data_IF_674879309905
#
_entry.id   IF_674879309905
#
_cell.length_a   1.000
_cell.length_b   1.000
_cell.length_c   1.000
_cell.angle_alpha   90.00
_cell.angle_beta   90.00
_cell.angle_gamma   90.00
#
_symmetry.space_group_name_H-M   'P 1'
#
loop_
_entity.id
_entity.type
_entity.pdbx_description
1 polymer ?
#
# COMPACT_ATOMS: atom_id res chain seq x y z
N UNK A 1 -33.55 -15.48 -19.96
CA UNK A 1 -32.87 -14.17 -20.18
C UNK A 1 -30.96 -14.44 -19.90
N UNK A 2 -30.40 -14.55 -20.89
CA UNK A 2 -29.03 -14.63 -20.43
C UNK A 2 -28.42 -13.49 -20.63
N UNK A 3 -28.10 -12.32 -19.77
CA UNK A 3 -27.42 -11.51 -19.68
C UNK A 3 -25.84 -11.55 -20.06
N UNK A 4 -25.68 -11.25 -21.63
CA UNK A 4 -24.32 -11.20 -21.48
C UNK A 4 -23.68 -9.80 -21.27
N UNK A 5 -22.65 -10.30 -20.53
CA UNK A 5 -21.86 -9.48 -20.17
C UNK A 5 -21.20 -8.81 -20.70
N UNK A 6 -21.11 -7.60 -21.45
CA UNK A 6 -20.86 -6.88 -21.99
C UNK A 6 -18.94 -6.31 -20.65
N UNK A 7 -18.13 -6.61 -21.66
CA UNK A 7 -17.01 -6.25 -21.60
C UNK A 7 -17.12 -4.57 -21.92
N UNK A 8 -17.67 -3.67 -20.79
CA UNK A 8 -17.12 -2.72 -20.62
C UNK A 8 -16.67 -1.92 -21.15
N UNK A 9 -15.86 -1.74 -22.58
CA UNK A 9 -14.82 -0.86 -22.25
C UNK A 9 -14.42 0.35 -21.70
N UNK A 10 -13.76 -0.35 -20.83
CA UNK A 10 -12.94 0.57 -19.46
C UNK A 10 -12.47 2.10 -20.54
N UNK A 11 -13.19 3.05 -20.49
CA UNK A 11 -12.35 4.34 -20.98
C UNK A 11 -11.72 4.79 -20.07
N UNK A 12 -10.72 5.42 -21.10
CA UNK A 12 -9.52 6.58 -20.21
C UNK A 12 -9.88 7.40 -19.79
N UNK A 13 -10.84 8.39 -20.26
CA UNK A 13 -11.71 9.40 -19.06
C UNK A 13 -12.89 8.64 -17.85
N UNK A 14 -12.72 7.30 -18.11
CA UNK A 14 -13.66 6.97 -16.80
C UNK A 14 -13.04 7.25 -15.85
N UNK A 15 -13.39 8.15 -14.32
CA UNK A 15 -13.35 8.50 -13.14
C UNK A 15 -13.11 7.43 -12.33
N UNK A 16 -12.29 7.46 -11.45
CA UNK A 16 -12.36 6.16 -10.22
C UNK A 16 -11.34 7.19 -9.15
N UNK A 17 -11.55 6.03 -7.89
CA UNK A 17 -11.42 6.58 -6.93
C UNK A 17 -10.21 6.10 -6.10
N UNK A 18 -9.44 6.92 -6.15
CA UNK A 18 -7.83 6.90 -5.49
C UNK A 18 -7.98 7.01 -3.92
N UNK A 19 -6.90 5.84 -3.29
CA UNK A 19 -6.90 6.24 -1.97
C UNK A 19 -5.28 6.24 -1.49
N UNK A 20 -4.87 7.53 -0.82
CA UNK A 20 -3.52 7.36 -0.43
C UNK A 20 -3.56 6.31 0.92
N UNK A 21 -2.17 5.40 0.56
CA UNK A 21 -2.01 4.82 1.62
C UNK A 21 -0.47 5.33 2.15
N UNK A 22 -0.05 6.21 1.81
CA UNK A 22 1.38 6.80 1.69
C UNK A 22 1.05 7.40 3.39
N UNK A 23 2.26 7.37 4.25
CA UNK A 23 1.97 7.84 5.44
C UNK A 23 3.19 9.64 5.50
N UNK A 24 2.21 10.57 5.21
CA UNK A 24 2.75 12.21 5.18
C UNK A 24 1.96 12.40 3.69
N UNK A 25 2.41 13.18 3.31
CA UNK A 25 2.13 14.32 2.21
C UNK A 25 2.21 13.98 0.69
N UNK A 26 1.69 12.79 0.14
CA UNK A 26 2.03 12.72 -0.94
C UNK A 26 1.25 13.52 -2.40
N UNK A 27 2.21 13.96 -2.86
CA UNK A 27 1.90 14.81 -4.46
C UNK A 27 2.20 13.99 -6.04
N UNK A 28 1.03 13.93 -5.76
CA UNK A 28 1.06 13.99 -7.72
C UNK A 28 1.18 14.90 -8.34
N UNK A 29 1.89 14.97 -9.46
CA UNK A 29 1.82 16.02 -10.22
C UNK A 29 1.91 15.10 -12.16
N UNK A 30 0.40 15.10 -12.36
CA UNK A 30 0.50 14.10 -13.91
C UNK A 30 1.02 15.14 -15.14
N UNK A 31 2.41 14.24 -16.00
CA UNK A 31 2.66 15.24 -16.59
C UNK A 31 2.00 15.37 -18.12
N UNK A 32 1.13 14.81 -18.42
CA UNK A 32 -0.02 14.58 -19.56
C UNK A 32 -1.10 15.66 -19.40
N UNK A 33 -1.71 15.53 -17.95
CA UNK A 33 -3.04 16.59 -18.21
C UNK A 33 -2.51 17.81 -17.27
N UNK A 34 -1.58 17.98 -16.51
CA UNK A 34 -1.06 19.11 -15.92
C UNK A 34 -1.91 19.02 -14.61
N UNK A 35 -2.71 18.61 -14.35
CA UNK A 35 -3.33 18.32 -13.11
C UNK A 35 -2.17 17.91 -11.77
N UNK A 36 -2.57 17.97 -10.67
CA UNK A 36 -1.77 17.88 -9.46
C UNK A 36 -2.56 17.22 -8.02
N UNK A 37 -2.70 16.10 -7.74
CA UNK A 37 -3.16 15.69 -6.31
C UNK A 37 -2.38 16.15 -5.10
N UNK A 38 -2.77 15.96 -4.41
CA UNK A 38 -2.30 16.44 -2.88
C UNK A 38 -2.92 15.75 -1.56
N UNK A 39 -2.11 14.35 -1.83
CA UNK A 39 -2.83 13.61 -0.40
C UNK A 39 -2.17 14.22 0.96
N UNK A 40 -2.83 14.45 2.25
CA UNK A 40 -2.74 15.11 3.18
C UNK A 40 -2.12 14.55 4.14
N UNK A 41 -2.44 12.91 4.27
CA UNK A 41 -2.64 12.05 5.49
C UNK A 41 -3.19 10.82 4.55
N UNK A 42 -2.37 9.74 4.85
CA UNK A 42 -3.02 8.46 5.05
C UNK A 42 -4.38 8.44 5.15
N UNK A 43 -5.37 7.86 4.24
CA UNK A 43 -6.71 7.15 3.65
C UNK A 43 -7.31 8.54 2.79
N UNK A 44 -6.53 9.91 2.78
CA UNK A 44 -7.27 10.78 1.84
C UNK A 44 -7.12 9.99 0.36
N UNK A 45 -8.63 10.37 0.19
CA UNK A 45 -9.15 10.00 -1.03
C UNK A 45 -9.19 11.38 -2.34
N UNK A 46 -9.10 11.14 -3.48
CA UNK A 46 -9.66 11.76 -4.66
C UNK A 46 -9.81 10.41 -5.71
N UNK A 47 -9.97 11.89 -6.72
CA UNK A 47 -10.32 10.90 -8.15
C UNK A 47 -9.55 11.17 -8.97
N UNK A 48 -9.42 10.21 -9.84
CA UNK A 48 -8.17 10.54 -10.66
C UNK A 48 -9.03 9.49 -12.08
N UNK A 49 -8.81 9.67 -13.39
CA UNK A 49 -8.84 9.14 -14.63
C UNK A 49 -8.00 7.59 -14.64
N UNK A 50 -8.46 6.66 -15.26
CA UNK A 50 -7.65 5.44 -16.26
C UNK A 50 -7.05 5.99 -16.72
N UNK A 51 -6.75 6.99 -17.72
CA UNK A 51 -5.74 7.60 -18.63
C UNK A 51 -4.33 7.98 -17.87
N UNK A 52 -4.89 8.70 -16.63
CA UNK A 52 -3.94 8.94 -15.49
C UNK A 52 -3.03 8.10 -14.63
N UNK A 53 -4.16 7.41 -14.28
CA UNK A 53 -3.02 5.84 -13.61
C UNK A 53 -2.80 5.22 -14.70
N UNK A 54 -2.64 5.05 -15.79
CA UNK A 54 -1.87 4.61 -16.85
C UNK A 54 -0.89 5.89 -16.91
N UNK A 55 -0.88 7.21 -16.61
CA UNK A 55 0.33 7.81 -17.02
C UNK A 55 1.44 7.55 -15.62
N UNK A 56 1.00 7.48 -14.88
CA UNK A 56 1.40 7.14 -13.62
C UNK A 56 2.01 5.77 -13.48
N UNK A 57 1.49 4.54 -13.87
CA UNK A 57 2.36 3.52 -14.26
C UNK A 57 3.24 3.98 -15.10
N UNK A 58 3.22 4.51 -16.01
CA UNK A 58 4.33 4.42 -16.95
C UNK A 58 5.21 5.45 -16.45
N UNK A 59 4.94 6.55 -15.87
CA UNK A 59 6.37 7.78 -15.66
C UNK A 59 6.57 7.71 -14.09
N UNK A 60 5.54 7.20 -13.15
CA UNK A 60 6.31 6.71 -11.95
C UNK A 60 5.65 5.63 -10.89
N UNK A 61 5.90 4.69 -11.63
CA UNK A 61 5.39 3.09 -11.24
C UNK A 61 5.55 3.37 -10.16
N UNK A 62 6.32 3.29 -8.96
CA UNK A 62 7.15 3.43 -7.54
C UNK A 62 5.47 4.09 -6.96
N UNK A 63 4.60 4.31 -7.14
CA UNK A 63 2.95 5.30 -6.77
C UNK A 63 2.36 3.91 -6.68
N UNK A 64 2.02 3.10 -7.13
CA UNK A 64 1.43 2.17 -7.16
C UNK A 64 2.12 0.88 -7.07
N UNK A 65 3.16 0.09 -7.42
CA UNK A 65 3.85 -0.84 -7.07
C UNK A 65 4.60 -0.89 -5.73
N UNK A 66 4.66 0.29 -5.07
CA UNK A 66 5.27 0.45 -3.47
C UNK A 66 3.61 0.54 -2.89
N UNK A 67 2.39 0.56 -3.09
CA UNK A 67 1.37 0.95 -2.81
C UNK A 67 1.04 1.90 -2.07
N UNK A 68 1.36 3.26 -2.08
CA UNK A 68 1.27 4.74 -2.25
C UNK A 68 -0.18 4.47 -2.51
N UNK A 69 -0.86 4.31 -3.53
CA UNK A 69 -1.64 4.89 -3.93
C UNK A 69 -2.20 3.68 -4.13
N UNK A 70 -3.62 3.47 -3.48
CA UNK A 70 -4.90 1.87 -4.30
C UNK A 70 -5.83 2.71 -4.48
N UNK A 71 -5.94 1.91 -5.53
CA UNK A 71 -7.13 2.46 -7.05
C UNK A 71 -8.54 1.39 -6.44
N UNK A 72 -9.75 2.61 -5.94
CA UNK A 72 -10.58 1.51 -5.22
C UNK A 72 -11.97 0.90 -6.68
N UNK A 73 -11.28 -0.18 -7.36
CA UNK A 73 -12.28 -0.51 -8.53
C UNK A 73 -11.09 -1.65 -8.72
N UNK A 74 -11.93 -2.43 -8.63
CA UNK A 74 -11.19 -3.67 -8.82
C UNK A 74 -10.98 -3.96 -10.44
N UNK A 75 -12.48 -3.37 -11.54
CA UNK A 75 -12.43 -3.49 -13.25
C UNK A 75 -11.38 -3.00 -13.34
N UNK A 76 -10.68 -1.86 -12.97
CA UNK A 76 -9.44 -0.57 -13.12
C UNK A 76 -8.34 -2.09 -12.78
N UNK A 77 -7.83 -2.39 -11.55
CA UNK A 77 -6.94 -2.94 -11.15
C UNK A 77 -6.92 -4.43 -12.36
N UNK A 78 -7.82 -4.88 -12.72
CA UNK A 78 -7.40 -5.67 -13.65
C UNK A 78 -6.77 -5.01 -14.96
N UNK A 79 -7.93 -4.10 -15.44
CA UNK A 79 -7.66 -3.40 -16.70
C UNK A 79 -6.14 -2.80 -16.30
N UNK A 80 -5.64 -2.77 -15.70
CA UNK A 80 -4.07 -2.15 -15.11
C UNK A 80 -3.50 -2.82 -15.44
N UNK A 81 -3.86 -4.01 -15.22
CA UNK A 81 -3.02 -5.20 -15.00
C UNK A 81 -2.35 -5.20 -13.95
N UNK A 82 -2.62 -4.36 -12.89
CA UNK A 82 -1.92 -4.35 -11.27
C UNK A 82 -2.19 -4.85 -9.88
N UNK A 83 -2.87 -6.20 -10.53
CA UNK A 83 -3.57 -7.07 -9.41
C UNK A 83 -2.22 -7.29 -8.22
N UNK A 84 -1.24 -7.80 -9.20
CA UNK A 84 -0.30 -8.27 -8.23
C UNK A 84 0.28 -7.13 -7.74
N UNK A 85 0.08 -5.81 -7.47
CA UNK A 85 1.01 -4.85 -6.76
C UNK A 85 0.02 -4.35 -5.72
N UNK A 86 -1.41 -5.49 -5.91
CA UNK A 86 -2.36 -4.88 -5.07
C UNK A 86 -2.46 -5.66 -3.59
N UNK A 87 -2.21 -6.90 -4.21
CA UNK A 87 -2.15 -7.94 -3.53
C UNK A 87 -1.17 -8.05 -2.23
N UNK A 88 0.09 -7.31 -2.84
CA UNK A 88 1.39 -7.42 -1.93
C UNK A 88 1.41 -6.09 -1.01
N UNK A 89 0.75 -5.15 -1.25
CA UNK A 89 0.28 -3.82 -0.49
C UNK A 89 -0.49 -4.22 0.59
N UNK A 90 0.52 -4.23 2.16
CA UNK A 90 0.03 -4.58 3.50
C UNK A 90 0.09 -2.73 3.74
N UNK A 91 -1.20 -1.92 4.24
CA UNK A 91 -1.96 -0.93 4.76
C UNK A 91 -0.93 -1.13 6.51
N UNK A 92 -0.84 0.31 7.01
CA UNK A 92 -1.16 0.24 8.38
C UNK A 92 -1.59 -0.30 8.97
N UNK A 93 -2.72 -0.46 8.90
CA UNK A 93 -4.04 -0.93 9.38
C UNK A 93 -3.73 -2.45 9.36
N UNK A 94 -3.45 -3.20 8.29
CA UNK A 94 -3.01 -4.35 7.85
C UNK A 94 -2.07 -5.07 9.12
N UNK A 95 -0.73 -4.15 9.08
CA UNK A 95 0.18 -4.15 10.29
C UNK A 95 -0.30 -4.04 11.80
N UNK A 96 -1.08 -3.14 11.69
CA UNK A 96 -1.42 -3.03 13.24
C UNK A 96 -2.01 -4.59 13.51
N UNK A 97 -2.71 -5.15 12.76
CA UNK A 97 -3.26 -6.38 13.06
C UNK A 97 -2.41 -7.39 12.83
N UNK A 98 -1.47 -7.45 12.07
CA UNK A 98 -0.59 -8.69 11.51
C UNK A 98 0.27 -8.66 13.36
N UNK A 99 0.28 -7.42 13.75
CA UNK A 99 1.84 -7.35 15.43
C UNK A 99 0.43 -8.06 16.38
N UNK A 100 -0.94 -8.43 16.33
CA UNK A 100 -1.56 -8.89 17.24
C UNK A 100 -1.87 -10.25 17.06
N UNK A 101 -1.13 -10.83 15.89
CA UNK A 101 -1.20 -12.74 15.24
C UNK A 101 -0.45 -13.20 15.85
N UNK A 102 0.08 -14.40 15.43
CA UNK A 102 0.75 -15.68 15.96
C UNK A 102 2.45 -15.01 15.74
N UNK A 103 3.34 -14.91 16.08
CA UNK A 103 4.84 -14.69 15.52
C UNK A 103 5.46 -15.63 14.12
N UNK A 104 4.73 -16.65 14.31
CA UNK A 104 5.33 -17.39 13.01
C UNK A 104 4.49 -16.69 11.83
N UNK A 105 3.64 -16.39 11.92
CA UNK A 105 2.88 -15.80 10.67
C UNK A 105 3.20 -14.64 10.54
N UNK A 106 3.33 -13.82 11.58
CA UNK A 106 4.52 -12.67 11.59
C UNK A 106 5.56 -12.72 10.78
N UNK A 107 6.44 -13.38 11.03
CA UNK A 107 7.34 -13.68 10.64
C UNK A 107 6.85 -13.92 8.92
N UNK A 108 6.41 -15.19 8.43
CA UNK A 108 6.42 -15.50 6.68
C UNK A 108 5.41 -14.48 6.18
N UNK A 109 4.74 -13.59 6.85
CA UNK A 109 4.06 -12.13 5.97
C UNK A 109 4.72 -11.41 5.91
N UNK A 110 6.11 -10.90 6.91
CA UNK A 110 7.20 -10.02 6.51
C UNK A 110 8.40 -10.54 5.60
N UNK A 111 8.30 -11.22 6.06
CA UNK A 111 9.51 -12.32 4.53
C UNK A 111 9.09 -12.25 3.64
N UNK A 112 8.01 -12.53 3.25
CA UNK A 112 7.02 -11.98 1.88
C UNK A 112 6.80 -11.08 1.60
N UNK A 113 7.05 -9.60 1.91
CA UNK A 113 7.49 -8.55 1.61
C UNK A 113 8.46 -8.06 0.50
N UNK A 114 7.74 -8.33 -0.44
CA UNK A 114 8.38 -7.67 -2.04
C UNK A 114 9.23 -6.26 -2.03
N UNK A 115 8.00 -5.47 -1.10
CA UNK A 115 8.16 -4.11 -1.30
C UNK A 115 9.18 -3.45 -0.57
N UNK A 116 10.64 -2.60 -0.29
CA UNK A 116 11.21 -2.28 0.86
C UNK A 116 10.55 -1.01 1.63
N UNK A 117 9.28 -0.52 0.73
CA UNK A 117 8.76 0.72 1.97
C UNK A 117 7.89 -0.19 2.29
N UNK A 118 6.83 -1.02 1.95
CA UNK A 118 6.11 -1.73 3.22
C UNK A 118 7.04 -2.57 4.24
N UNK A 119 8.08 -3.16 3.78
CA UNK A 119 9.48 -3.33 5.30
C UNK A 119 9.78 -1.92 5.97
N UNK A 120 9.93 -1.07 5.76
CA UNK A 120 10.39 0.15 6.22
C UNK A 120 9.11 0.43 7.43
N UNK A 121 7.97 0.64 6.56
CA UNK A 121 6.65 0.77 7.15
C UNK A 121 6.35 0.11 8.21
N UNK A 122 5.95 -1.19 8.05
CA UNK A 122 6.04 -2.07 9.25
C UNK A 122 7.02 -1.91 10.14
N UNK A 123 8.66 -1.99 9.91
CA UNK A 123 9.45 -1.80 10.84
C UNK A 123 9.16 0.14 11.37
N UNK A 124 9.01 1.11 10.83
CA UNK A 124 8.45 2.33 11.58
C UNK A 124 7.20 2.09 12.56
N UNK A 125 5.84 1.76 12.18
CA UNK A 125 4.72 1.08 12.81
C UNK A 125 5.25 0.48 14.15
N UNK A 126 5.99 -0.78 13.92
CA UNK A 126 6.45 -1.67 15.32
C UNK A 126 7.07 -0.66 15.84
N UNK A 127 8.42 -0.25 15.61
CA UNK A 127 9.30 0.63 16.37
C UNK A 127 8.19 1.81 17.41
N UNK A 128 7.61 2.69 16.57
CA UNK A 128 6.51 3.72 17.07
C UNK A 128 5.61 2.88 18.26
N UNK A 129 5.01 1.32 17.84
CA UNK A 129 4.50 0.77 19.20
C UNK A 129 5.33 0.54 19.91
N UNK A 130 6.37 -0.16 19.85
CA UNK A 130 7.46 -0.52 20.89
C UNK A 130 7.79 0.59 21.96
N UNK A 131 7.99 1.97 21.18
CA UNK A 131 8.14 2.88 21.83
C UNK A 131 7.08 3.32 23.02
N UNK A 132 6.05 3.37 22.61
CA UNK A 132 4.99 3.37 22.76
C UNK A 132 4.00 3.03 23.77
N UNK A 133 5.09 1.33 24.23
CA UNK A 133 5.23 0.49 25.08
C UNK A 133 3.71 -0.37 24.64
N UNK A 134 2.40 -0.22 23.55
CA UNK A 134 1.60 -1.05 23.09
C UNK A 134 2.35 -2.28 22.75
N UNK A 135 3.71 -2.79 22.00
CA UNK A 135 4.07 -3.89 21.94
C UNK A 135 5.40 -4.35 22.90
N UNK A 136 5.08 -5.35 23.55
CA UNK A 136 5.68 -5.46 24.35
C UNK A 136 6.28 -7.12 24.88
N UNK A 137 5.02 -8.33 23.34
CA UNK A 137 5.59 -9.51 23.55
C UNK A 137 7.44 -9.63 23.09
N UNK A 138 7.80 -10.02 23.70
CA UNK A 138 9.25 -10.48 23.52
C UNK A 138 9.60 -11.31 22.21
N UNK A 139 8.42 -12.56 21.91
CA UNK A 139 7.81 -13.48 20.48
C UNK A 139 8.07 -12.66 19.23
N UNK A 140 7.02 -11.54 19.49
CA UNK A 140 6.82 -10.87 18.46
C UNK A 140 7.61 -9.66 17.95
N UNK A 141 8.24 -9.25 18.81
CA UNK A 141 9.28 -8.17 18.55
C UNK A 141 10.45 -8.97 17.88
N UNK A 142 11.03 -10.13 18.50
CA UNK A 142 11.89 -11.16 17.53
C UNK A 142 11.68 -11.40 16.25
N UNK A 143 10.43 -12.55 16.32
CA UNK A 143 9.78 -12.33 15.02
C UNK A 143 9.75 -11.01 13.85
N UNK A 144 9.21 -9.79 14.05
CA UNK A 144 9.69 -8.53 13.61
C UNK A 144 10.94 -7.93 13.00
N UNK A 145 11.85 -8.31 13.95
CA UNK A 145 13.15 -7.77 13.76
C UNK A 145 14.29 -9.38 13.37
N UNK A 146 13.65 -10.48 13.24
CA UNK A 146 14.32 -11.46 12.73
C UNK A 146 14.08 -11.10 10.95
N UNK A 147 12.55 -10.85 10.36
CA UNK A 147 12.54 -11.14 9.43
C UNK A 147 12.64 -9.54 8.72
N UNK A 148 12.34 -8.11 9.63
CA UNK A 148 13.33 -7.22 8.48
C UNK A 148 14.65 -6.78 9.02
N UNK A 149 15.29 -7.47 9.85
CA UNK A 149 17.60 -7.81 10.09
C UNK A 149 17.29 -6.42 10.69
N UNK A 150 16.02 -6.03 11.20
CA UNK A 150 16.70 -4.48 12.00
C UNK A 150 15.90 -4.37 13.54
N UNK A 151 16.92 -4.23 14.28
CA UNK A 151 16.56 -3.97 15.71
C UNK A 151 15.60 -3.08 15.95
N UNK A 152 14.47 -3.15 17.37
CA UNK A 152 13.63 -2.36 17.46
C UNK A 152 13.66 -1.40 18.87
N UNK A 153 14.70 -1.98 19.36
CA UNK A 153 15.19 -1.82 20.77
C UNK A 153 16.53 -1.41 20.59
N UNK A 154 17.06 -0.13 20.43
CA UNK A 154 18.30 0.72 20.37
C UNK A 154 19.02 0.27 21.65
N UNK A 155 18.60 -0.84 22.38
CA UNK A 155 19.48 -1.04 24.19
C UNK A 155 19.38 -2.57 23.84
N UNK A 156 19.04 -3.43 22.60
CA UNK A 156 19.75 -4.49 22.84
C UNK A 156 20.48 -5.13 21.79
#
# INVERSE_FOLDING_TARGET
MAQRTNKTKLEESSLVYVVSNFDGVLTYKCPRSGESWLFKNHGASDTMTVGQLRTMLSQKPKYIEKGWIKVDNEEVVQFLNISKYVKNTLTKDDFERLFEEDPEKIEEVLTGLDSDYSKISAFDLARNKYVNGKLRDHFVIRAIEKSLGQKLDPNS
#
